data_IF_602174888877
#
_entry.id   IF_602174888877
#
_cell.length_a   1.000
_cell.length_b   1.000
_cell.length_c   1.000
_cell.angle_alpha   90.00
_cell.angle_beta   90.00
_cell.angle_gamma   90.00
#
_symmetry.space_group_name_H-M   'P 1'
#
loop_
_entity.id
_entity.type
_entity.pdbx_description
1 polymer ?
#
# COMPACT_ATOMS: atom_id res chain seq x y z
N UNK A 1 27.70 -29.17 -8.56
CA UNK A 1 26.02 -29.05 -8.08
C UNK A 1 25.39 -27.79 -8.24
N UNK A 2 25.38 -27.33 -8.98
CA UNK A 2 24.84 -26.25 -9.67
C UNK A 2 23.09 -26.51 -9.08
N UNK A 3 22.46 -26.15 -7.84
CA UNK A 3 20.85 -25.92 -7.85
C UNK A 3 20.55 -25.80 -8.41
N UNK A 4 19.84 -25.90 -9.49
CA UNK A 4 18.35 -25.18 -10.65
C UNK A 4 17.55 -25.00 -9.33
N UNK A 5 17.01 -23.83 -9.94
CA UNK A 5 15.63 -23.24 -8.71
C UNK A 5 14.50 -23.86 -8.99
N UNK A 6 14.00 -24.71 -8.08
CA UNK A 6 12.97 -25.39 -8.14
C UNK A 6 11.81 -24.30 -8.61
N UNK A 7 12.14 -23.04 -9.12
CA UNK A 7 10.59 -22.62 -10.05
C UNK A 7 11.23 -21.92 -11.29
N UNK A 8 10.73 -22.16 -12.08
CA UNK A 8 10.94 -21.34 -13.18
C UNK A 8 9.35 -19.82 -13.36
N UNK A 9 9.78 -19.32 -13.81
CA UNK A 9 9.51 -17.97 -13.67
C UNK A 9 7.99 -18.09 -15.07
N UNK A 10 6.89 -17.94 -14.09
CA UNK A 10 5.39 -17.86 -15.25
C UNK A 10 5.46 -16.47 -16.15
N UNK A 11 5.37 -16.88 -17.24
CA UNK A 11 5.60 -15.30 -18.84
C UNK A 11 3.92 -14.80 -18.13
N UNK A 12 3.13 -15.84 -18.13
CA UNK A 12 2.06 -14.29 -17.83
C UNK A 12 1.20 -13.80 -16.13
N UNK A 13 2.14 -14.38 -15.57
CA UNK A 13 2.23 -13.71 -14.26
C UNK A 13 3.21 -12.39 -14.52
N UNK A 14 4.35 -12.52 -15.21
CA UNK A 14 5.49 -11.90 -15.15
C UNK A 14 5.00 -10.22 -16.20
N UNK A 15 4.12 -10.65 -17.71
CA UNK A 15 3.62 -9.78 -18.14
C UNK A 15 2.38 -8.93 -17.46
N UNK A 16 1.90 -9.83 -16.20
CA UNK A 16 0.26 -9.05 -15.76
C UNK A 16 1.36 -7.80 -14.63
N UNK A 17 2.22 -8.31 -14.18
CA UNK A 17 3.24 -7.79 -13.03
C UNK A 17 3.46 -6.05 -13.78
N UNK A 18 3.87 -6.07 -14.97
CA UNK A 18 4.09 -5.41 -15.91
C UNK A 18 3.25 -4.64 -16.52
N UNK A 19 2.00 -4.35 -16.80
CA UNK A 19 0.89 -3.86 -17.11
C UNK A 19 0.31 -3.31 -15.58
N UNK A 20 0.59 -3.54 -14.66
CA UNK A 20 0.19 -2.89 -12.87
C UNK A 20 0.50 -1.65 -13.06
N UNK A 21 0.16 -0.58 -12.15
CA UNK A 21 0.58 0.58 -12.27
C UNK A 21 1.11 0.59 -10.48
N UNK A 22 1.05 1.28 -9.76
CA UNK A 22 1.72 1.26 -8.04
C UNK A 22 0.62 0.99 -7.12
N UNK A 23 -0.40 1.39 -7.37
CA UNK A 23 -2.14 1.33 -6.84
C UNK A 23 -2.53 -0.62 -7.81
N UNK A 24 -2.89 -0.65 -8.52
CA UNK A 24 -2.90 -1.96 -8.88
C UNK A 24 -1.96 -2.86 -8.64
N UNK A 25 -0.34 -2.48 -8.33
CA UNK A 25 0.17 -3.55 -7.72
C UNK A 25 -0.07 -4.20 -6.53
N UNK A 26 -0.12 -2.75 -5.47
CA UNK A 26 -1.16 -3.07 -4.10
C UNK A 26 -2.75 -3.85 -3.76
N UNK A 27 -3.14 -3.47 -4.60
CA UNK A 27 -4.22 -4.33 -4.67
C UNK A 27 -4.18 -5.48 -5.06
N UNK A 28 -3.72 -5.92 -6.07
CA UNK A 28 -3.50 -7.23 -6.11
C UNK A 28 -2.67 -8.38 -5.49
N UNK A 29 -1.32 -7.53 -4.79
CA UNK A 29 -1.29 -8.27 -3.59
C UNK A 29 -1.80 -8.52 -2.52
N UNK A 30 -3.00 -7.55 -2.21
CA UNK A 30 -4.11 -7.50 -1.42
C UNK A 30 -4.97 -8.62 -1.96
N UNK A 31 -4.92 -8.71 -3.18
CA UNK A 31 -6.14 -10.03 -3.40
C UNK A 31 -5.81 -11.32 -3.18
N UNK A 32 -3.83 -11.21 -3.84
CA UNK A 32 -3.63 -12.20 -3.35
C UNK A 32 -3.15 -13.22 -1.78
N UNK A 33 -3.17 -12.20 -1.29
CA UNK A 33 -3.19 -12.42 0.19
C UNK A 33 -4.44 -12.66 0.75
N UNK A 34 -5.19 -12.07 0.03
CA UNK A 34 -6.88 -11.72 1.06
C UNK A 34 -7.36 -13.96 1.08
N UNK A 35 -6.55 -14.43 0.04
CA UNK A 35 -7.00 -16.03 -0.54
C UNK A 35 -6.77 -16.85 0.50
N UNK A 36 -6.11 -16.71 1.66
CA UNK A 36 -5.39 -17.07 2.88
C UNK A 36 -6.59 -16.98 4.27
N UNK A 37 -7.30 -15.75 4.29
CA UNK A 37 -8.40 -15.69 5.49
C UNK A 37 -9.24 -16.85 5.54
N UNK A 38 -9.21 -17.74 4.96
CA UNK A 38 -9.53 -19.01 5.48
C UNK A 38 -9.00 -19.72 5.94
N UNK A 39 -7.11 -19.63 6.22
CA UNK A 39 -6.72 -19.79 6.56
C UNK A 39 -6.10 -19.42 8.22
N UNK A 40 -7.15 -17.73 8.54
CA UNK A 40 -7.26 -17.11 9.89
C UNK A 40 -6.48 -15.66 9.47
N UNK A 41 -5.59 -15.53 7.91
CA UNK A 41 -5.17 -14.01 7.97
C UNK A 41 -5.65 -13.55 7.98
N UNK A 42 -5.50 -12.00 8.18
CA UNK A 42 -6.28 -10.89 8.09
C UNK A 42 -5.45 -9.70 7.13
N UNK A 43 -5.87 -9.30 5.97
CA UNK A 43 -5.89 -8.55 5.48
C UNK A 43 -6.17 -6.69 5.36
N UNK A 44 -5.33 -6.25 5.00
CA UNK A 44 -5.85 -4.55 5.27
C UNK A 44 -4.83 -3.70 3.69
N UNK A 45 -5.53 -2.72 3.25
CA UNK A 45 -5.01 -1.97 2.62
C UNK A 45 -5.01 -0.67 2.91
N UNK A 46 -3.74 0.19 2.91
CA UNK A 46 -4.04 1.15 4.28
C UNK A 46 -4.73 2.82 3.10
N UNK A 47 -5.03 3.81 3.88
CA UNK A 47 -5.55 5.01 3.31
C UNK A 47 -4.31 5.58 2.43
N UNK A 48 -4.67 6.42 1.54
CA UNK A 48 -3.29 6.63 0.19
C UNK A 48 -2.99 8.22 0.94
N UNK A 49 -3.02 8.20 1.84
CA UNK A 49 -2.62 9.91 2.77
C UNK A 49 -2.48 9.36 4.09
N UNK A 50 -1.01 9.87 4.50
CA UNK A 50 -0.42 9.71 6.05
C UNK A 50 0.03 7.60 6.21
N UNK A 51 -0.35 7.06 5.54
CA UNK A 51 0.47 5.86 5.52
C UNK A 51 1.21 5.63 6.26
N UNK A 52 2.43 7.04 6.83
CA UNK A 52 3.77 6.57 6.86
C UNK A 52 4.80 5.52 6.31
N UNK A 53 3.76 5.41 4.27
CA UNK A 53 4.94 4.57 4.02
C UNK A 53 4.87 2.94 4.18
N UNK A 54 3.09 2.47 4.99
CA UNK A 54 2.97 1.15 4.40
C UNK A 54 1.59 1.30 3.68
N UNK A 55 1.88 0.43 2.97
CA UNK A 55 0.79 0.39 1.80
C UNK A 55 -0.37 -1.25 2.10
N UNK A 56 -0.20 -2.19 3.11
CA UNK A 56 -0.75 -3.08 3.39
C UNK A 56 -0.36 -3.50 4.33
N UNK A 57 -1.12 -4.04 5.61
CA UNK A 57 -1.10 -4.90 7.37
C UNK A 57 -1.62 -5.92 7.09
N UNK A 58 -0.87 -7.28 7.51
CA UNK A 58 -1.36 -8.41 7.67
C UNK A 58 -1.15 -8.79 8.77
N UNK A 59 -2.35 -9.49 9.14
CA UNK A 59 -2.12 -10.36 10.77
C UNK A 59 -2.09 -11.33 10.40
N UNK A 60 -1.71 -12.38 10.61
CA UNK A 60 -1.73 -13.78 10.58
C UNK A 60 -2.10 -14.73 11.75
N UNK A 61 -2.23 -15.90 11.72
CA UNK A 61 -3.35 -16.50 12.96
C UNK A 61 -2.59 -16.17 13.88
N UNK A 62 -1.71 -16.48 14.44
CA UNK A 62 -0.88 -16.35 15.61
C UNK A 62 -0.72 -15.28 16.18
N UNK A 63 -1.38 -13.93 15.65
CA UNK A 63 -1.22 -12.57 15.98
C UNK A 63 0.13 -11.95 15.52
N UNK A 64 1.33 -12.47 14.92
CA UNK A 64 2.16 -11.86 13.99
C UNK A 64 1.74 -10.96 13.30
N UNK A 65 1.85 -9.62 13.13
CA UNK A 65 1.88 -8.60 12.67
C UNK A 65 3.10 -8.13 11.53
N UNK A 66 2.69 -8.14 10.02
CA UNK A 66 3.31 -7.55 8.62
C UNK A 66 2.95 -6.16 8.35
N UNK A 67 4.11 -5.49 8.00
CA UNK A 67 3.51 -4.19 6.87
C UNK A 67 4.57 -4.16 5.85
N UNK A 68 3.57 -3.82 5.12
CA UNK A 68 4.25 -4.04 3.48
C UNK A 68 3.87 -2.42 2.92
N UNK A 69 5.11 -2.40 2.02
CA UNK A 69 5.46 -1.13 1.41
C UNK A 69 5.67 -1.78 -0.11
N UNK A 70 5.01 -1.29 -0.65
CA UNK A 70 5.32 -1.45 -2.58
C UNK A 70 5.88 -0.59 -3.40
N UNK A 71 6.33 -0.37 -3.59
CA UNK A 71 6.99 -0.02 -5.06
C UNK A 71 6.91 -1.08 -6.74
N UNK A 72 6.42 0.11 -7.88
CA UNK A 72 5.70 -0.08 -8.67
C UNK A 72 7.40 0.28 -9.69
N UNK A 73 7.86 -0.67 -10.50
CA UNK A 73 8.85 0.32 -11.69
C UNK A 73 8.30 -0.05 -12.86
N UNK A 74 8.40 1.01 -13.99
CA UNK A 74 7.81 0.39 -15.20
C UNK A 74 9.45 -0.02 -16.03
N UNK A 75 10.29 -0.09 -15.33
CA UNK A 75 11.30 -0.86 -15.87
C UNK A 75 11.72 -1.38 -14.44
N UNK A 76 11.84 -2.54 -14.80
CA UNK A 76 11.53 -4.08 -13.97
C UNK A 76 12.90 -4.39 -13.60
N UNK A 77 14.12 -4.34 -14.87
CA UNK A 77 15.26 -4.97 -14.61
C UNK A 77 16.09 -3.43 -13.88
N UNK A 78 15.58 -2.27 -13.54
CA UNK A 78 16.25 -1.20 -12.55
C UNK A 78 15.76 -1.98 -11.26
N UNK A 79 17.21 -2.28 -10.55
CA UNK A 79 17.08 -2.53 -8.67
C UNK A 79 16.62 -1.46 -8.42
N UNK A 80 15.87 -1.99 -7.20
CA UNK A 80 15.20 -0.81 -5.86
C UNK A 80 15.80 0.16 -5.18
N UNK A 81 15.99 1.05 -4.57
CA UNK A 81 16.56 1.65 -4.15
C UNK A 81 16.51 1.33 -2.24
N UNK A 82 17.24 1.98 -1.95
CA UNK A 82 17.42 2.54 -0.55
C UNK A 82 16.00 3.07 0.43
N UNK A 83 14.77 3.48 -0.73
CA UNK A 83 13.69 4.23 0.03
C UNK A 83 12.73 3.34 0.41
N UNK A 84 12.41 2.01 -0.75
CA UNK A 84 11.93 0.95 -0.23
C UNK A 84 11.58 0.61 1.25
N UNK A 85 12.91 0.34 1.32
CA UNK A 85 13.49 -0.21 2.54
C UNK A 85 13.36 0.35 3.75
N UNK A 86 13.71 2.01 4.06
CA UNK A 86 13.20 2.73 4.77
C UNK A 86 11.86 3.46 4.89
N UNK A 87 11.42 2.89 3.99
CA UNK A 87 9.75 3.22 4.26
C UNK A 87 8.89 2.40 5.08
N UNK A 88 9.34 0.78 4.59
CA UNK A 88 8.90 0.02 4.77
C UNK A 88 9.59 -0.60 6.95
N UNK A 89 10.77 0.23 6.78
CA UNK A 89 10.90 0.38 8.55
C UNK A 89 10.45 1.19 9.68
N UNK A 90 10.24 2.54 8.58
CA UNK A 90 9.50 3.76 9.13
C UNK A 90 7.79 3.06 9.73
N UNK A 91 7.35 2.04 8.60
CA UNK A 91 5.64 1.83 8.85
C UNK A 91 5.65 0.82 9.76
N UNK A 92 7.29 0.09 9.77
CA UNK A 92 7.06 -1.19 10.76
C UNK A 92 7.24 -0.61 12.16
N UNK A 93 7.52 0.65 13.23
CA UNK A 93 6.98 1.39 13.60
C UNK A 93 5.92 1.58 14.44
N UNK A 94 5.41 2.59 13.01
CA UNK A 94 3.89 3.43 12.96
C UNK A 94 2.61 2.36 13.00
N UNK A 95 3.01 0.89 12.20
CA UNK A 95 2.03 0.18 12.76
C UNK A 95 1.87 -1.01 13.90
N UNK A 96 2.95 -0.92 14.79
CA UNK A 96 3.22 -1.67 15.59
C UNK A 96 3.13 -2.93 15.28
N UNK A 97 3.97 -3.21 13.47
CA UNK A 97 4.45 -4.84 13.12
C UNK A 97 5.41 -5.29 13.99
N UNK A 98 5.54 -6.73 14.08
CA UNK A 98 6.60 -7.30 14.26
C UNK A 98 7.44 -7.42 12.98
N UNK A 99 7.14 -7.53 11.42
CA UNK A 99 7.70 -7.62 10.24
C UNK A 99 7.65 -6.34 9.08
N UNK A 100 8.68 -6.02 8.66
CA UNK A 100 8.65 -5.05 7.42
C UNK A 100 8.81 -5.77 6.51
N UNK A 101 8.30 -5.50 5.14
CA UNK A 101 8.41 -6.41 3.96
C UNK A 101 8.52 -5.27 2.74
N UNK A 102 9.40 -4.90 2.14
CA UNK A 102 9.78 -3.92 0.99
C UNK A 102 9.70 -4.54 -0.38
N UNK A 103 7.98 -4.48 -1.11
CA UNK A 103 8.18 -5.34 -2.26
C UNK A 103 8.20 -4.42 -3.36
N UNK A 104 8.49 -4.70 -4.46
CA UNK A 104 8.43 -5.10 -6.08
C UNK A 104 8.17 -5.78 -6.77
N UNK A 105 7.82 -5.18 -8.18
CA UNK A 105 7.94 -5.87 -9.84
C UNK A 105 9.30 -5.85 -9.99
N UNK A 106 9.88 -5.21 -9.42
CA UNK A 106 11.41 -5.49 -10.12
C UNK A 106 11.95 -6.74 -9.93
N UNK A 107 13.60 -7.21 -10.63
CA UNK A 107 14.07 -8.29 -10.72
C UNK A 107 14.70 -8.36 -9.58
N UNK A 108 15.24 -6.94 -9.38
CA UNK A 108 15.99 -7.30 -7.97
C UNK A 108 16.12 -5.67 -6.95
N UNK A 109 16.63 -5.71 -5.62
CA UNK A 109 16.67 -4.87 -5.12
C UNK A 109 18.93 -4.39 -4.86
N UNK A 110 19.06 -2.90 -4.80
CA UNK A 110 20.43 -2.65 -4.83
C UNK A 110 20.82 -3.15 -3.60
N UNK A 111 22.32 -3.65 -3.63
CA UNK A 111 23.28 -3.91 -2.76
C UNK A 111 23.12 -3.13 -1.81
N UNK A 112 23.05 -1.65 -1.57
CA UNK A 112 22.56 -1.22 -0.42
C UNK A 112 21.56 -1.23 -0.04
N UNK A 113 20.09 -1.11 -0.44
CA UNK A 113 19.22 -2.00 0.26
C UNK A 113 19.20 -3.07 0.55
N UNK A 114 19.53 -3.63 -0.32
CA UNK A 114 19.67 -5.47 0.46
C UNK A 114 20.58 -5.47 1.99
N UNK A 115 22.01 -4.49 2.13
CA UNK A 115 22.44 -4.72 3.31
C UNK A 115 21.12 -3.87 4.76
N UNK A 116 20.60 -2.70 4.05
CA UNK A 116 19.56 -1.95 4.80
C UNK A 116 18.76 -3.12 5.55
N UNK A 117 18.01 -3.65 4.43
CA UNK A 117 17.16 -4.14 4.80
C UNK A 117 17.54 -5.76 5.98
N UNK A 118 18.68 -6.62 5.53
CA UNK A 118 19.59 -7.41 6.49
C UNK A 118 19.65 -6.88 7.96
N UNK A 119 19.85 -5.44 7.83
CA UNK A 119 20.40 -4.70 9.01
C UNK A 119 19.20 -4.20 10.17
N UNK A 120 18.01 -4.33 9.45
CA UNK A 120 16.41 -3.72 9.77
C UNK A 120 15.78 -4.93 10.21
N UNK A 121 15.82 -6.22 9.37
CA UNK A 121 15.36 -7.49 9.39
C UNK A 121 14.05 -7.07 8.69
N UNK A 122 13.97 -6.38 7.67
CA UNK A 122 13.28 -6.25 6.46
C UNK A 122 13.09 -7.56 5.50
N UNK A 123 11.96 -7.72 4.92
CA UNK A 123 11.72 -9.12 4.30
C UNK A 123 12.07 -8.52 2.78
N UNK A 124 12.59 -8.80 2.03
CA UNK A 124 12.55 -7.99 0.56
C UNK A 124 11.45 -9.06 -0.54
N UNK A 125 10.61 -8.55 -1.06
CA UNK A 125 10.09 -9.21 -2.32
C UNK A 125 10.33 -8.61 -3.53
N UNK A 126 10.63 -9.44 -4.12
CA UNK A 126 10.97 -8.94 -5.38
C UNK A 126 9.81 -9.87 -6.53
N UNK A 127 9.93 -9.70 -8.42
CA UNK A 127 9.02 -10.25 -8.99
C UNK A 127 8.79 -11.35 -8.70
N UNK A 128 10.07 -11.98 -8.32
CA UNK A 128 9.99 -13.98 -7.89
C UNK A 128 9.39 -13.98 -6.98
N UNK A 129 9.42 -13.38 -5.72
CA UNK A 129 8.39 -13.70 -4.22
C UNK A 129 7.27 -13.23 -4.91
N UNK A 130 6.99 -11.98 -5.56
CA UNK A 130 4.98 -12.09 -5.97
C UNK A 130 5.15 -13.29 -7.35
N UNK A 131 5.45 -14.19 -7.96
CA UNK A 131 5.36 -15.30 -8.70
C UNK A 131 5.22 -16.33 -7.29
N UNK A 132 5.76 -16.61 -6.56
CA UNK A 132 5.40 -17.60 -5.50
C UNK A 132 4.53 -17.13 -4.79
N UNK A 133 4.43 -16.19 -4.30
CA UNK A 133 2.71 -15.49 -3.57
C UNK A 133 1.22 -15.99 -4.86
N UNK A 134 1.75 -15.59 -5.63
CA UNK A 134 1.03 -16.28 -6.98
C UNK A 134 0.57 -17.66 -6.93
N UNK A 135 1.49 -18.60 -6.72
CA UNK A 135 1.11 -19.84 -6.97
C UNK A 135 0.80 -20.39 -5.25
N UNK A 136 1.13 -19.83 -4.62
CA UNK A 136 1.07 -19.93 -2.78
C UNK A 136 -0.91 -19.78 -3.02
N UNK A 137 -0.93 -18.60 -3.59
CA UNK A 137 -2.64 -18.50 -3.75
C UNK A 137 -3.17 -19.02 -4.38
N UNK A 138 -2.09 -19.85 -5.88
CA UNK A 138 -3.31 -20.59 -6.60
C UNK A 138 -3.55 -22.65 -5.71
N UNK A 139 -2.50 -22.70 -5.27
CA UNK A 139 -2.23 -24.00 -4.95
C UNK A 139 -2.80 -23.92 -3.47
N UNK A 140 -2.69 -22.96 -2.75
CA UNK A 140 -2.69 -22.81 -1.24
C UNK A 140 -1.63 -23.43 -0.44
N UNK A 141 -0.46 -23.50 -0.88
CA UNK A 141 0.97 -23.89 -0.51
C UNK A 141 1.26 -22.86 0.59
N UNK A 142 1.16 -23.72 1.90
CA UNK A 142 2.06 -23.01 2.86
C UNK A 142 3.14 -22.95 3.08
N UNK A 143 4.42 -23.97 2.48
CA UNK A 143 5.72 -24.10 2.08
C UNK A 143 5.87 -22.47 1.27
N UNK A 144 5.14 -22.18 0.11
CA UNK A 144 5.65 -21.27 -0.51
C UNK A 144 5.45 -19.55 0.17
N UNK A 145 4.42 -19.77 1.00
CA UNK A 145 4.69 -18.74 2.06
C UNK A 145 5.50 -18.33 3.16
N UNK A 146 5.70 -19.66 3.11
CA UNK A 146 7.35 -19.70 4.93
C UNK A 146 8.61 -19.34 3.29
N UNK A 147 8.59 -19.32 2.19
CA UNK A 147 9.70 -19.60 1.48
C UNK A 147 9.48 -17.60 1.17
N UNK A 148 8.70 -17.20 1.12
CA UNK A 148 8.69 -15.53 1.28
C UNK A 148 8.37 -14.92 2.39
N UNK A 149 8.77 -15.49 3.57
CA UNK A 149 8.68 -15.01 4.87
C UNK A 149 7.43 -14.70 5.80
N UNK A 150 6.77 -15.31 5.23
CA UNK A 150 5.30 -15.00 5.87
C UNK A 150 5.18 -16.82 6.52
N UNK A 151 5.64 -16.55 8.17
CA UNK A 151 5.32 -17.84 8.84
C UNK A 151 3.95 -18.05 9.10
N UNK A 152 3.90 -19.02 9.79
CA UNK A 152 2.75 -19.75 9.87
C UNK A 152 2.67 -20.92 10.93
N UNK A 153 2.01 -20.87 11.98
CA UNK A 153 2.56 -21.60 13.24
C UNK A 153 3.49 -20.87 14.28
N UNK A 154 3.44 -20.47 15.44
CA UNK A 154 4.29 -20.13 16.29
C UNK A 154 5.41 -18.62 16.18
N UNK A 155 5.91 -17.91 17.10
CA UNK A 155 6.70 -16.73 17.17
C UNK A 155 8.17 -17.55 17.03
N UNK A 156 8.53 -17.52 15.94
CA UNK A 156 10.49 -17.43 16.52
C UNK A 156 10.38 -17.00 17.55
N UNK A 157 11.03 -17.96 18.01
CA UNK A 157 11.82 -16.82 19.86
C UNK A 157 13.04 -16.38 19.40
N UNK A 158 13.25 -15.32 19.23
CA UNK A 158 14.26 -14.35 19.64
C UNK A 158 15.60 -15.32 19.23
N UNK A 159 16.61 -15.62 18.12
CA UNK A 159 17.88 -16.13 18.43
C UNK A 159 18.69 -15.78 19.82
N UNK A 160 19.12 -16.57 20.46
CA UNK A 160 19.38 -15.87 21.63
C UNK A 160 20.87 -14.79 21.35
N UNK A 161 21.07 -13.51 21.07
CA UNK A 161 22.32 -12.81 20.86
C UNK A 161 23.43 -13.76 22.13
N UNK A 162 24.30 -13.66 20.62
CA UNK A 162 25.91 -14.01 20.60
C UNK A 162 26.02 -12.97 20.30
N UNK A 163 26.45 -11.48 21.56
CA UNK A 163 27.10 -10.86 20.94
C UNK A 163 28.68 -11.04 20.80
N UNK A 164 29.07 -10.65 19.29
CA UNK A 164 30.25 -10.23 18.93
C UNK A 164 30.02 -9.11 18.37
N UNK A 165 29.56 -7.79 19.17
CA UNK A 165 30.21 -6.54 18.63
C UNK A 165 31.34 -6.83 18.05
N UNK A 166 31.69 -6.34 16.92
CA UNK A 166 33.09 -5.82 16.16
C UNK A 166 32.42 -4.42 15.95
N UNK A 167 33.33 -3.53 17.09
CA UNK A 167 32.78 -1.69 16.89
C UNK A 167 33.16 -1.38 15.59
N UNK A 168 32.38 -0.65 14.20
CA UNK A 168 32.98 0.38 13.42
C UNK A 168 33.16 1.56 13.95
N UNK A 169 34.19 2.40 13.18
CA UNK A 169 34.78 3.25 14.47
C UNK A 169 32.85 4.66 14.60
N UNK A 170 33.64 5.28 15.53
CA UNK A 170 32.99 6.44 15.97
C UNK A 170 32.85 7.52 15.05
N UNK A 171 31.09 7.86 14.48
CA UNK A 171 30.59 9.17 14.50
C UNK A 171 30.61 9.94 15.31
N UNK A 172 31.44 11.21 15.89
CA UNK A 172 31.09 12.06 17.11
C UNK A 172 29.76 12.72 16.84
N UNK A 173 29.63 13.05 18.19
CA UNK A 173 28.28 13.30 18.51
C UNK A 173 28.04 14.84 18.71
N UNK A 174 27.01 15.25 18.61
CA UNK A 174 27.29 17.17 19.01
C UNK A 174 27.02 17.07 20.24
N UNK A 175 28.10 17.90 20.92
CA UNK A 175 27.85 18.37 22.49
C UNK A 175 27.22 19.35 22.94
N UNK A 176 25.92 19.30 23.61
CA UNK A 176 25.17 20.34 24.12
C UNK A 176 25.60 20.82 25.15
N UNK A 177 26.29 22.44 25.03
CA UNK A 177 26.61 22.75 26.63
C UNK A 177 25.76 23.87 27.28
N UNK A 178 25.00 22.93 27.85
CA UNK A 178 23.80 23.73 29.30
C UNK A 178 25.17 23.75 30.40
N UNK A 179 25.45 25.04 31.31
CA UNK A 179 26.25 25.14 32.09
C UNK A 179 25.12 26.28 33.32
N UNK A 180 24.64 25.32 33.69
CA UNK A 180 24.37 26.32 35.17
C UNK A 180 25.13 26.70 36.32
N UNK A 181 25.42 28.14 36.83
CA UNK A 181 26.55 28.22 37.51
C UNK A 181 25.81 29.40 38.59
N UNK A 182 25.72 28.71 39.93
CA UNK A 182 26.06 29.41 41.20
C UNK A 182 26.43 28.78 41.67
N UNK A 183 27.29 29.62 42.91
CA UNK A 183 27.84 30.80 43.19
C UNK A 183 28.46 31.09 43.98
N UNK A 184 29.38 32.61 44.54
CA UNK A 184 30.59 32.41 45.38
C UNK A 184 31.52 31.99 45.09
N UNK A 185 32.46 32.47 45.56
CA UNK A 185 33.25 33.83 46.08
C UNK A 185 34.43 34.41 45.94
N UNK A 186 34.69 35.80 44.95
CA UNK A 186 35.18 36.96 45.87
C UNK A 186 36.91 36.77 45.82
N UNK A 187 37.43 37.92 45.16
CA UNK A 187 38.73 38.76 45.43
C UNK A 187 39.05 39.97 44.81
N UNK A 188 38.85 41.27 45.83
CA UNK A 188 38.66 42.40 45.67
C UNK A 188 40.15 43.08 45.29
N UNK A 189 39.99 44.11 44.08
CA UNK A 189 41.11 45.07 44.40
C UNK A 189 40.59 46.50 43.71
N UNK A 190 40.04 47.17 44.28
CA UNK A 190 39.42 48.04 44.07
C UNK A 190 41.06 49.72 43.76
N UNK A 191 40.84 50.69 43.13
CA UNK A 191 40.43 51.74 42.74
C UNK A 191 41.13 52.48 41.46
N UNK A 192 40.96 53.46 40.95
CA UNK A 192 39.88 54.78 41.27
C UNK A 192 38.86 55.15 39.96
N UNK A 193 37.78 55.76 40.45
CA UNK A 193 37.10 56.57 39.37
C UNK A 193 37.61 57.65 38.46
N UNK A 194 37.65 57.92 37.62
CA UNK A 194 37.63 58.96 36.67
C UNK A 194 36.05 59.47 35.77
N UNK A 195 35.76 60.29 35.53
CA UNK A 195 34.42 60.77 35.75
C UNK A 195 34.39 62.11 33.92
N UNK A 196 33.16 61.93 33.59
CA UNK A 196 32.53 62.40 32.64
C UNK A 196 33.00 62.44 31.00
N UNK A 197 32.26 62.93 30.18
CA UNK A 197 30.79 63.67 29.93
C UNK A 197 30.04 62.41 28.80
N UNK A 198 28.74 62.95 28.88
CA UNK A 198 27.58 62.99 28.26
C UNK A 198 27.31 63.50 26.86
N UNK A 199 27.25 63.11 25.97
CA UNK A 199 27.01 63.83 24.36
C UNK A 199 25.45 63.13 23.90
N UNK A 200 25.09 64.10 23.77
CA UNK A 200 23.20 64.10 22.92
C UNK A 200 23.71 63.80 20.94
N UNK A 201 22.93 63.14 20.49
CA UNK A 201 22.62 62.95 19.17
C UNK A 201 21.84 64.33 18.63
N UNK A 202 22.23 65.15 17.90
CA UNK A 202 21.67 65.83 17.18
C UNK A 202 21.13 65.33 15.84
N UNK A 203 19.94 65.74 15.20
CA UNK A 203 18.99 65.87 13.80
C UNK A 203 19.46 66.60 13.01
N UNK A 204 19.60 65.82 11.64
CA UNK A 204 18.67 66.25 10.93
C UNK A 204 17.86 64.82 9.94
N UNK A 205 17.11 65.47 9.04
CA UNK A 205 15.75 66.38 8.58
C UNK A 205 15.19 65.50 7.62
N UNK A 206 14.15 65.11 7.69
CA UNK A 206 12.80 64.64 6.64
C UNK A 206 12.56 64.71 5.33
N UNK A 207 11.16 64.02 4.71
CA UNK A 207 10.96 63.23 3.68
C UNK A 207 11.02 62.07 3.26
N UNK A 208 10.19 61.37 3.12
CA UNK A 208 8.45 60.80 2.50
C UNK A 208 7.88 60.02 3.15
N UNK A 209 6.82 60.78 3.34
CA UNK A 209 5.51 59.39 4.01
C UNK A 209 5.05 58.26 2.67
N UNK A 210 6.07 57.26 2.74
CA UNK A 210 5.04 56.20 1.81
C UNK A 210 5.41 54.99 1.96
N UNK A 211 6.14 54.43 3.49
CA UNK A 211 6.54 53.31 3.49
C UNK A 211 5.97 52.36 4.66
N UNK A 212 5.09 52.59 5.46
CA UNK A 212 4.16 52.01 6.48
C UNK A 212 3.00 50.57 6.28
N UNK A 213 2.86 50.53 5.32
CA UNK A 213 1.73 49.75 4.90
C UNK A 213 2.21 48.62 4.11
N UNK A 214 3.72 48.49 3.61
CA UNK A 214 3.92 47.73 2.69
C UNK A 214 3.77 46.22 3.52
N UNK A 215 3.61 45.75 4.82
CA UNK A 215 3.78 44.72 5.40
C UNK A 215 2.49 44.01 5.19
N UNK A 216 1.34 44.58 5.49
CA UNK A 216 -0.38 44.62 5.76
C UNK A 216 -0.72 44.64 4.14
N UNK A 217 -0.50 44.59 2.74
CA UNK A 217 -0.78 44.44 1.80
C UNK A 217 0.07 43.38 1.53
N UNK A 218 0.95 42.97 1.80
CA UNK A 218 1.95 41.53 1.43
C UNK A 218 1.04 40.51 1.33
N UNK A 219 0.69 40.28 3.61
CA UNK A 219 0.32 39.13 3.79
C UNK A 219 -1.24 39.24 3.10
N UNK A 220 -1.85 40.31 3.33
CA UNK A 220 -3.31 40.18 2.58
C UNK A 220 -3.17 39.69 1.23
N UNK A 221 -2.44 40.15 0.80
CA UNK A 221 -2.19 39.79 -0.71
C UNK A 221 -1.90 37.91 -1.28
N UNK A 222 -1.04 37.70 -0.17
CA UNK A 222 -0.60 36.20 -0.02
C UNK A 222 -2.01 35.68 0.73
N UNK A 223 -2.65 36.00 1.41
CA UNK A 223 -3.93 35.72 2.07
C UNK A 223 -4.90 35.03 1.12
N UNK A 224 -5.10 36.85 -0.14
CA UNK A 224 -5.83 37.05 -1.32
C UNK A 224 -5.66 35.74 -2.04
N UNK A 225 -4.17 34.92 -2.86
CA UNK A 225 -3.82 33.90 -3.16
C UNK A 225 -3.89 32.89 -2.82
N UNK A 226 -4.08 32.94 -1.46
CA UNK A 226 -4.55 31.76 -0.69
C UNK A 226 -6.09 31.13 -0.41
N UNK A 227 -6.71 32.82 -0.47
CA UNK A 227 -7.93 32.17 -0.82
C UNK A 227 -8.82 32.35 -2.28
N UNK A 228 -8.21 32.97 -2.98
CA UNK A 228 -8.63 33.35 -4.64
C UNK A 228 -7.81 32.15 -5.68
N UNK A 229 -6.33 32.10 -5.50
CA UNK A 229 -5.85 31.18 -5.97
C UNK A 229 -6.21 29.13 -5.68
N UNK A 230 -6.94 29.43 -4.80
CA UNK A 230 -7.92 28.34 -4.38
C UNK A 230 -8.75 28.01 -4.76
N UNK A 231 -9.33 29.17 -5.82
CA UNK A 231 -10.61 28.95 -6.77
C UNK A 231 -10.17 28.01 -7.56
N UNK A 232 -10.65 26.55 -6.83
CA UNK A 232 -10.92 25.58 -7.64
C UNK A 232 -10.50 25.30 -8.82
N UNK A 233 -9.28 24.65 -8.42
CA UNK A 233 -8.84 23.17 -8.85
C UNK A 233 -9.85 22.14 -8.53
N UNK A 234 -10.75 22.09 -9.00
CA UNK A 234 -11.72 20.56 -9.06
C UNK A 234 -11.40 20.13 -10.36
N UNK A 235 -10.31 19.12 -9.89
CA UNK A 235 -10.09 17.89 -10.58
C UNK A 235 -11.76 17.33 -10.40
N UNK A 236 -12.17 17.71 -11.62
CA UNK A 236 -13.96 17.17 -11.79
C UNK A 236 -13.10 15.17 -11.66
N UNK A 237 -13.34 14.95 -10.60
CA UNK A 237 -13.36 13.30 -10.62
C UNK A 237 -14.10 12.56 -11.77
N UNK A 238 -12.84 12.34 -12.67
CA UNK A 238 -13.98 12.06 -14.03
C UNK A 238 -14.41 10.35 -13.42
N UNK A 239 -15.84 10.31 -13.87
CA UNK A 239 -16.62 9.24 -13.30
C UNK A 239 -15.84 8.10 -14.41
N UNK A 240 -15.69 7.00 -13.57
CA UNK A 240 -15.29 5.47 -14.15
C UNK A 240 -16.50 5.19 -15.52
N UNK A 241 -15.00 4.90 -16.31
CA UNK A 241 -15.54 4.71 -17.87
C UNK A 241 -16.81 3.14 -17.51
N UNK A 242 -17.57 2.95 -18.38
CA UNK A 242 -17.71 1.63 -18.24
C UNK A 242 -17.19 0.23 -17.88
N UNK A 243 -16.17 0.70 -19.06
CA UNK A 243 -14.75 -0.22 -19.01
C UNK A 243 -14.13 -0.46 -17.38
N UNK A 244 -14.03 0.51 -16.83
CA UNK A 244 -13.23 0.94 -15.23
C UNK A 244 -14.30 0.02 -14.10
N UNK A 245 -15.84 0.26 -14.68
CA UNK A 245 -16.29 -0.07 -13.67
C UNK A 245 -16.74 -1.98 -13.77
N UNK A 246 -16.35 -2.34 -14.88
CA UNK A 246 -16.34 -4.25 -15.90
C UNK A 246 -15.33 -4.67 -14.54
N UNK A 247 -14.21 -3.76 -14.77
CA UNK A 247 -12.89 -4.57 -14.35
C UNK A 247 -12.55 -4.33 -13.25
N UNK A 248 -13.10 -3.40 -12.46
CA UNK A 248 -13.51 -3.26 -10.79
C UNK A 248 -14.31 -3.88 -10.41
N UNK A 249 -15.60 -4.13 -10.52
CA UNK A 249 -16.12 -4.99 -10.52
C UNK A 249 -16.02 -6.82 -10.44
N UNK A 250 -15.00 -6.93 -11.68
CA UNK A 250 -14.66 -8.27 -11.83
C UNK A 250 -13.79 -9.21 -10.55
N UNK A 251 -12.60 -7.78 -10.12
CA UNK A 251 -11.64 -8.00 -8.88
C UNK A 251 -12.67 -8.00 -7.84
N UNK A 252 -13.20 -6.82 -7.36
CA UNK A 252 -14.67 -7.02 -6.20
C UNK A 252 -15.49 -8.21 -6.11
N UNK A 253 -15.80 -8.68 -6.99
CA UNK A 253 -16.12 -9.71 -7.06
C UNK A 253 -15.46 -11.08 -6.73
N UNK A 254 -14.06 -11.22 -7.27
CA UNK A 254 -13.61 -12.30 -7.04
C UNK A 254 -12.87 -12.21 -5.66
N UNK A 255 -12.77 -10.91 -5.00
CA UNK A 255 -12.56 -11.04 -3.50
C UNK A 255 -13.73 -11.28 -2.89
N UNK A 256 -15.09 -10.88 -2.95
CA UNK A 256 -16.26 -11.05 -2.18
C UNK A 256 -16.57 -13.07 -2.46
N UNK A 257 -15.84 -13.41 -3.69
CA UNK A 257 -15.79 -14.87 -3.86
C UNK A 257 -15.02 -15.79 -2.56
N UNK A 258 -13.85 -15.27 -2.41
CA UNK A 258 -12.36 -15.88 -1.47
C UNK A 258 -12.80 -14.72 -0.10
N UNK A 259 -13.65 -14.39 0.50
CA UNK A 259 -13.47 -13.76 1.64
C UNK A 259 -15.38 -13.68 1.92
N UNK A 260 -16.38 -13.76 1.47
CA UNK A 260 -17.12 -13.93 1.86
C UNK A 260 -17.96 -12.42 1.80
N UNK A 261 -17.02 -11.54 1.59
CA UNK A 261 -17.43 -9.95 2.10
C UNK A 261 -17.47 -9.42 0.51
N UNK A 262 -19.21 -8.99 0.49
CA UNK A 262 -19.53 -8.25 -0.72
C UNK A 262 -19.26 -6.80 -1.08
N UNK A 263 -18.85 -6.08 0.49
CA UNK A 263 -18.60 -4.86 0.64
C UNK A 263 -18.88 -3.53 -0.37
N UNK A 264 -17.08 -4.06 -1.52
CA UNK A 264 -16.41 -4.04 -2.67
C UNK A 264 -17.42 -3.92 -3.88
N UNK A 265 -18.18 -4.83 -3.64
CA UNK A 265 -19.33 -4.68 -4.86
C UNK A 265 -20.54 -3.67 -5.38
N UNK A 266 -20.44 -2.78 -3.94
CA UNK A 266 -21.46 -1.89 -4.15
C UNK A 266 -20.76 -0.36 -5.08
N UNK A 267 -19.22 -0.61 -4.92
CA UNK A 267 -18.75 0.18 -5.60
C UNK A 267 -19.13 0.19 -7.28
N UNK A 268 -19.21 -0.97 -7.90
CA UNK A 268 -19.16 -1.30 -8.75
C UNK A 268 -20.67 -1.52 -9.43
N UNK A 269 -21.50 -2.09 -9.00
CA UNK A 269 -22.55 -2.84 -9.09
C UNK A 269 -24.03 -2.04 -8.13
N UNK A 270 -25.45 -2.41 -8.92
CA UNK A 270 -26.36 -2.06 -8.44
C UNK A 270 -26.38 -2.82 -6.71
N UNK A 271 -27.27 -2.42 -5.78
CA UNK A 271 -27.64 -2.84 -4.55
C UNK A 271 -28.82 -3.91 -5.11
N UNK A 272 -29.61 -3.97 -5.69
CA UNK A 272 -30.62 -4.84 -6.60
C UNK A 272 -29.80 -6.52 -6.93
N UNK A 273 -28.65 -5.75 -7.94
CA UNK A 273 -27.98 -6.92 -8.88
C UNK A 273 -27.40 -7.92 -7.39
N UNK A 274 -27.06 -7.43 -6.33
CA UNK A 274 -26.23 -7.99 -5.79
C UNK A 274 -27.08 -8.57 -4.51
N UNK A 275 -27.94 -8.10 -4.15
CA UNK A 275 -29.06 -8.71 -3.34
C UNK A 275 -29.58 -9.78 -3.72
N UNK A 276 -29.77 -9.62 -5.14
CA UNK A 276 -30.74 -10.76 -5.88
C UNK A 276 -30.07 -11.74 -6.46
N UNK A 277 -29.02 -11.69 -6.56
CA UNK A 277 -27.88 -12.17 -7.14
C UNK A 277 -26.66 -12.94 -6.60
N UNK A 278 -25.64 -12.14 -5.76
CA UNK A 278 -24.58 -12.33 -5.55
C UNK A 278 -24.99 -12.72 -3.92
N UNK A 279 -25.39 -11.98 -3.42
CA UNK A 279 -25.69 -12.35 -1.41
C UNK A 279 -26.47 -13.44 -1.19
N UNK A 280 -27.10 -13.87 -1.76
CA UNK A 280 -28.37 -15.29 -0.96
C UNK A 280 -26.92 -16.36 -1.38
N UNK A 281 -25.91 -16.59 -2.62
CA UNK A 281 -25.39 -17.70 -2.38
C UNK A 281 -24.13 -17.34 -1.11
N UNK A 282 -23.50 -16.33 -1.67
CA UNK A 282 -22.42 -16.17 -0.64
C UNK A 282 -22.75 -16.19 0.78
N UNK A 283 -23.74 -15.69 1.20
CA UNK A 283 -24.65 -16.03 2.38
C UNK A 283 -24.63 -17.42 2.77
N UNK A 284 -24.96 -18.33 2.42
CA UNK A 284 -25.29 -19.71 2.02
C UNK A 284 -24.25 -20.22 2.39
N UNK A 285 -22.73 -20.11 1.23
CA UNK A 285 -21.52 -20.75 1.79
C UNK A 285 -20.75 -20.48 2.73
N UNK A 286 -21.05 -18.95 2.88
CA UNK A 286 -20.75 -18.37 4.55
C UNK A 286 -21.60 -18.64 5.62
N UNK A 287 -22.44 -19.51 6.05
CA UNK A 287 -23.01 -19.76 6.68
C UNK A 287 -22.18 -21.47 7.11
N UNK A 288 -21.81 -22.03 6.45
CA UNK A 288 -21.05 -23.46 6.28
C UNK A 288 -19.49 -23.02 6.70
N UNK A 289 -19.27 -21.82 6.76
CA UNK A 289 -17.71 -21.44 7.03
C UNK A 289 -16.59 -21.42 5.77
N UNK A 290 -17.65 -21.47 4.59
CA UNK A 290 -17.03 -22.16 3.15
C UNK A 290 -16.38 -21.26 2.45
N UNK A 291 -15.64 -20.63 1.50
CA UNK A 291 -15.57 -19.85 0.61
C UNK A 291 -15.52 -20.37 -0.71
N UNK A 292 -15.49 -19.78 -1.75
CA UNK A 292 -15.30 -20.53 -3.46
C UNK A 292 -14.17 -19.25 -3.47
N UNK A 293 -12.85 -20.53 -3.35
CA UNK A 293 -11.25 -19.98 -3.91
C UNK A 293 -11.69 -20.14 -5.05
N UNK A 294 -11.32 -18.38 -5.88
CA UNK A 294 -11.44 -18.13 -6.97
C UNK A 294 -10.00 -17.65 -7.58
N UNK A 295 -9.07 -18.14 -8.41
CA UNK A 295 -8.25 -17.55 -8.85
C UNK A 295 -8.32 -17.12 -10.18
N UNK A 296 -7.90 -15.92 -11.06
CA UNK A 296 -7.77 -15.23 -12.45
C UNK A 296 -6.45 -16.14 -12.76
N UNK A 297 -6.59 -17.23 -13.41
CA UNK A 297 -5.45 -17.76 -14.09
C UNK A 297 -4.57 -16.64 -15.61
N UNK A 298 -5.88 -16.11 -16.40
CA UNK A 298 -5.39 -15.25 -17.09
C UNK A 298 -6.15 -13.81 -17.15
N UNK A 299 -5.55 -12.73 -17.49
CA UNK A 299 -6.04 -11.36 -17.52
C UNK A 299 -7.81 -11.26 -17.85
N UNK A 300 -8.78 -10.88 -17.07
CA UNK A 300 -9.38 -10.59 -17.81
C UNK A 300 -9.39 -9.55 -19.25
N UNK A 301 -9.84 -9.75 -20.04
CA UNK A 301 -10.47 -9.30 -21.31
C UNK A 301 -11.56 -8.86 -21.60
N UNK A 302 -11.85 -7.30 -22.16
CA UNK A 302 -13.04 -6.60 -22.44
C UNK A 302 -12.95 -6.71 -23.83
N UNK A 303 -13.73 -7.85 -24.48
CA UNK A 303 -14.27 -8.16 -25.40
C UNK A 303 -14.70 -7.28 -26.62
N UNK A 304 -15.65 -6.45 -25.96
CA UNK A 304 -16.23 -5.33 -25.95
C UNK A 304 -17.80 -4.35 -25.27
N UNK A 305 -17.92 -2.91 -25.30
CA UNK A 305 -18.64 -2.55 -25.04
C UNK A 305 -19.19 -1.64 -25.48
N UNK A 306 -20.30 -1.94 -25.77
CA UNK A 306 -21.60 -0.68 -26.85
C UNK A 306 -22.21 -0.12 -25.53
N UNK A 307 -21.97 1.40 -25.99
CA UNK A 307 -22.34 2.37 -25.15
C UNK A 307 -23.91 3.07 -25.48
N UNK A 308 -25.16 3.13 -25.06
CA UNK A 308 -26.32 3.91 -26.07
C UNK A 308 -26.83 4.29 -24.78
N UNK A 309 -26.37 6.28 -24.92
CA UNK A 309 -27.27 6.64 -23.81
C UNK A 309 -26.93 6.56 -22.30
N UNK A 310 -27.42 6.14 -21.52
CA UNK A 310 -27.43 6.07 -19.98
C UNK A 310 -27.51 4.52 -20.46
N UNK A 311 -27.36 3.54 -21.09
CA UNK A 311 -27.11 2.00 -20.78
C UNK A 311 -25.83 1.63 -21.81
N UNK A 312 -25.08 1.11 -21.14
CA UNK A 312 -23.81 0.01 -21.49
C UNK A 312 -24.04 -1.49 -21.84
N UNK A 313 -24.06 -2.19 -22.29
CA UNK A 313 -23.33 -3.36 -22.88
C UNK A 313 -22.07 -4.05 -22.76
N UNK A 314 -21.46 -4.61 -21.90
CA UNK A 314 -19.66 -5.35 -21.79
C UNK A 314 -20.25 -6.58 -21.84
N UNK A 315 -19.05 -7.04 -23.04
CA UNK A 315 -19.13 -8.65 -23.19
C UNK A 315 -17.59 -9.19 -22.43
N UNK A 316 -17.67 -9.65 -21.80
CA UNK A 316 -15.89 -9.60 -21.17
C UNK A 316 -15.34 -11.56 -21.04
N UNK A 317 -14.10 -11.84 -21.31
CA UNK A 317 -13.80 -12.71 -21.58
C UNK A 317 -12.88 -13.23 -20.55
N UNK A 318 -13.21 -14.70 -19.72
CA UNK A 318 -12.33 -14.72 -17.93
C UNK A 318 -11.79 -16.03 -18.07
N UNK A 319 -11.01 -16.17 -17.64
CA UNK A 319 -10.33 -17.33 -17.16
C UNK A 319 -9.77 -17.70 -15.65
N UNK A 320 -11.37 -18.35 -15.22
CA UNK A 320 -10.73 -19.03 -13.21
C UNK A 320 -10.62 -20.06 -13.10
N UNK A 321 -10.05 -20.31 -12.41
CA UNK A 321 -10.07 -21.74 -11.02
C UNK A 321 -10.99 -21.49 -10.30
N UNK A 322 -11.61 -22.04 -9.99
CA UNK A 322 -12.75 -22.04 -8.76
C UNK A 322 -12.48 -23.09 -7.99
N UNK A 323 -12.56 -23.33 -6.74
CA UNK A 323 -12.13 -24.17 -5.90
C UNK A 323 -13.03 -24.29 -4.68
N UNK A 324 -14.32 -24.86 -4.32
CA UNK A 324 -14.87 -24.76 -3.06
C UNK A 324 -14.05 -25.32 -1.62
N UNK A 325 -14.04 -24.36 -0.58
CA UNK A 325 -13.01 -24.96 0.08
C UNK A 325 -14.05 -24.64 1.27
N UNK A 326 -14.37 -25.95 2.08
CA UNK A 326 -15.17 -25.95 3.51
C UNK A 326 -14.33 -26.50 4.80
N UNK A 327 -14.57 -25.89 5.76
CA UNK A 327 -13.21 -26.48 7.39
C UNK A 327 -14.18 -28.30 7.00
N UNK A 328 -13.11 -28.75 7.39
CA UNK A 328 -13.03 -30.08 7.54
C UNK A 328 -13.88 -31.10 6.57
N UNK A 329 -13.59 -30.37 5.17
CA UNK A 329 -14.14 -30.99 4.07
C UNK A 329 -12.91 -31.09 3.01
N UNK A 330 -12.91 -31.74 1.76
CA UNK A 330 -12.09 -31.90 0.70
C UNK A 330 -11.88 -30.75 -0.11
N UNK A 331 -11.26 -30.40 -0.80
CA UNK A 331 -11.45 -29.45 -1.87
C UNK A 331 -12.15 -29.79 -3.24
N UNK A 332 -13.27 -29.02 -3.76
CA UNK A 332 -14.32 -29.31 -4.60
C UNK A 332 -14.04 -28.33 -5.39
N UNK A 333 -12.80 -28.45 -6.80
CA UNK A 333 -12.87 -27.67 -7.80
C UNK A 333 -14.00 -27.48 -8.74
N UNK A 334 -14.78 -25.89 -9.25
CA UNK A 334 -15.85 -26.07 -9.69
C UNK A 334 -16.25 -25.70 -11.05
N UNK A 335 -14.95 -25.08 -11.26
CA UNK A 335 -14.71 -24.42 -12.41
C UNK A 335 -13.40 -24.48 -12.39
N UNK A 336 -12.74 -25.02 -14.12
CA UNK A 336 -11.29 -24.38 -14.25
C UNK A 336 -11.17 -24.50 -15.90
N UNK A 337 -11.71 -23.33 -16.18
CA UNK A 337 -11.08 -22.30 -17.68
C UNK A 337 -12.08 -21.07 -17.86
N UNK A 338 -12.08 -21.21 -19.35
CA UNK A 338 -12.40 -20.14 -20.05
C UNK A 338 -13.92 -20.09 -19.82
N UNK A 339 -14.38 -18.52 -19.84
CA UNK A 339 -15.81 -18.28 -19.73
C UNK A 339 -16.36 -16.95 -20.09
N UNK A 340 -17.39 -16.74 -20.72
CA UNK A 340 -17.83 -15.52 -21.24
C UNK A 340 -19.14 -14.53 -20.15
N UNK A 341 -18.68 -13.59 -20.01
CA UNK A 341 -20.01 -13.06 -19.41
C UNK A 341 -19.90 -11.61 -19.88
N UNK A 342 -21.64 -11.43 -19.60
CA UNK A 342 -21.92 -10.37 -20.28
C UNK A 342 -22.55 -9.18 -19.45
N UNK A 343 -21.85 -7.95 -19.19
CA UNK A 343 -22.86 -7.06 -18.00
C UNK A 343 -23.65 -6.19 -18.84
N UNK A 344 -24.64 -5.48 -18.26
CA UNK A 344 -25.69 -4.21 -18.77
C UNK A 344 -25.35 -3.40 -17.33
N UNK A 345 -24.80 -2.15 -17.81
CA UNK A 345 -24.55 -1.74 -17.16
C UNK A 345 -25.36 -0.37 -17.06
N UNK A 346 -26.06 0.33 -16.20
CA UNK A 346 -26.76 1.93 -16.25
C UNK A 346 -26.04 2.99 -15.39
N UNK A 347 -26.05 4.07 -16.37
CA UNK A 347 -25.43 5.20 -15.71
C UNK A 347 -26.78 6.23 -14.82
N UNK A 348 -26.44 6.49 -13.73
CA UNK A 348 -27.36 7.17 -12.95
C UNK A 348 -26.67 8.60 -12.39
N UNK A 349 -25.94 8.51 -11.15
CA UNK A 349 -25.01 9.48 -10.74
C UNK A 349 -23.37 9.16 -10.89
N UNK A 350 -23.32 7.79 -11.27
CA UNK A 350 -22.02 6.97 -11.97
C UNK A 350 -22.67 5.58 -12.86
N UNK A 351 -21.56 4.89 -13.75
CA UNK A 351 -22.06 3.87 -13.98
C UNK A 351 -21.91 2.73 -12.76
N UNK A 352 -23.12 2.06 -13.33
CA UNK A 352 -23.01 0.61 -11.88
C UNK A 352 -23.53 -0.57 -13.25
N UNK A 353 -23.13 -1.86 -12.82
CA UNK A 353 -24.12 -2.96 -13.56
C UNK A 353 -25.15 -3.16 -12.59
N UNK A 354 -26.52 -3.34 -13.41
CA UNK A 354 -27.18 -3.98 -13.00
C UNK A 354 -28.24 -5.09 -13.66
N UNK A 355 -26.94 -5.82 -14.71
CA UNK A 355 -27.65 -6.79 -14.66
C UNK A 355 -26.07 -7.63 -15.04
N UNK A 356 -26.24 -8.97 -15.31
CA UNK A 356 -24.80 -10.00 -14.92
C UNK A 356 -25.60 -11.52 -15.82
N UNK A 357 -25.28 -11.96 -17.12
CA UNK A 357 -25.37 -12.93 -17.48
C UNK A 357 -24.29 -14.08 -18.51
N UNK A 358 -24.09 -14.82 -18.05
CA UNK A 358 -23.18 -15.81 -18.77
C UNK A 358 -23.60 -16.89 -19.48
N UNK A 359 -22.58 -17.89 -19.86
CA UNK A 359 -22.87 -18.97 -20.99
C UNK A 359 -22.84 -20.06 -20.05
#
# INVERSE_FOLDING_TARGET
MEHEPLFEPDPDITKRLEKLDGEGLELYVADLLSTFRPLGWKVYVTKRSRDFGGDLVLDNPDGIRYVIQAKHRQDDEKAIGLSAVQQAVAAKAAYGAHHSIAMSNAVDFSEPAKRLAAYNKTILWTKHELQKLYFASIYRDEKLLQEIGLELGKPASLPRTQSTFELVPHIPSPVSVFVSQSGQQAEQKTLPLEVRPRFTPKAPKNKSRLLLWAPVFLVAFLAAIAIFGFKRVWVASEQPSPEDVVIGYDRAYRHALNTNDTSQLFEYAAQELISARVQPWIDQRARRGCVLFTVEKEPMRVLGIDVRGDVATATVWKVWKQTLVCPGQQDQVKTDGPFEMRYVLKKSDSWKIVESGGN
#
